data_IF_793745451310
#
_entry.id   IF_793745451310
#
_cell.length_a   1.000
_cell.length_b   1.000
_cell.length_c   1.000
_cell.angle_alpha   90.00
_cell.angle_beta   90.00
_cell.angle_gamma   90.00
#
_symmetry.space_group_name_H-M   'P 1'
#
loop_
_entity.id
_entity.type
_entity.pdbx_description
1 polymer ?
#
# COMPACT_ATOMS: atom_id res chain seq x y z
N UNK A 1 20.23 -29.97 21.76
CA UNK A 1 20.56 -31.02 20.69
C UNK A 1 21.70 -32.13 21.16
N UNK A 2 22.22 -31.91 22.42
CA UNK A 2 23.14 -32.88 23.67
C UNK A 2 21.95 -33.94 23.88
N UNK A 3 20.97 -33.73 24.44
CA UNK A 3 20.38 -34.55 24.92
C UNK A 3 19.16 -35.48 24.14
N UNK A 4 18.83 -35.33 22.66
CA UNK A 4 18.50 -36.13 21.95
C UNK A 4 19.19 -37.21 21.31
N UNK A 5 20.78 -36.88 21.06
CA UNK A 5 21.53 -37.83 21.16
C UNK A 5 21.67 -39.43 21.77
N UNK A 6 21.70 -38.30 23.27
CA UNK A 6 22.02 -39.35 24.03
C UNK A 6 20.98 -40.55 24.55
N UNK A 7 19.21 -40.26 24.43
CA UNK A 7 18.44 -40.47 24.04
C UNK A 7 18.28 -42.14 22.82
N UNK A 8 18.42 -41.33 21.88
CA UNK A 8 18.34 -42.53 20.36
C UNK A 8 19.79 -43.18 20.86
N UNK A 9 20.92 -43.34 21.79
CA UNK A 9 22.01 -44.46 21.45
C UNK A 9 21.63 -45.37 22.62
N UNK A 10 20.85 -44.95 23.87
CA UNK A 10 20.07 -45.60 24.57
C UNK A 10 19.41 -46.83 24.83
N UNK A 11 18.24 -46.09 23.49
CA UNK A 11 17.37 -46.96 22.89
C UNK A 11 17.61 -47.67 21.73
N UNK A 12 18.93 -47.34 21.12
CA UNK A 12 19.25 -48.28 20.18
C UNK A 12 19.95 -50.03 20.31
N UNK A 13 21.12 -49.13 21.98
CA UNK A 13 21.99 -50.64 22.94
C UNK A 13 20.36 -51.29 23.38
N UNK A 14 19.47 -51.42 23.91
CA UNK A 14 18.61 -52.49 24.65
C UNK A 14 17.92 -53.01 23.81
N UNK A 15 17.61 -51.98 21.97
CA UNK A 15 17.00 -53.29 21.34
C UNK A 15 18.08 -54.31 20.64
N UNK A 16 19.15 -53.99 20.64
CA UNK A 16 20.36 -54.71 20.28
C UNK A 16 20.72 -56.17 20.93
N UNK A 17 20.41 -55.61 22.23
CA UNK A 17 20.69 -56.52 23.17
C UNK A 17 19.55 -57.78 23.44
N UNK A 18 18.35 -57.01 23.10
CA UNK A 18 16.82 -58.32 23.31
C UNK A 18 16.98 -58.81 21.75
N UNK A 19 17.27 -58.32 20.66
CA UNK A 19 17.73 -59.05 19.20
C UNK A 19 18.70 -60.06 19.47
N UNK A 20 20.00 -59.86 20.48
CA UNK A 20 20.59 -60.79 20.25
C UNK A 20 19.91 -61.92 21.06
N UNK A 21 19.43 -61.74 22.52
CA UNK A 21 18.51 -62.92 23.40
C UNK A 21 18.20 -63.77 22.37
N UNK A 22 17.17 -63.12 21.25
CA UNK A 22 16.04 -63.74 20.61
C UNK A 22 16.83 -64.62 20.29
N UNK A 23 17.43 -64.03 18.89
CA UNK A 23 18.66 -65.30 17.95
C UNK A 23 19.09 -66.10 19.22
N UNK A 24 19.58 -66.09 20.11
CA UNK A 24 20.19 -67.34 20.78
C UNK A 24 19.10 -68.22 20.93
N UNK A 25 18.44 -67.50 21.58
CA UNK A 25 17.16 -68.77 21.83
C UNK A 25 16.66 -69.71 20.38
N UNK A 26 16.26 -68.71 19.67
CA UNK A 26 15.42 -69.67 18.30
C UNK A 26 17.09 -70.33 17.70
N UNK A 27 18.52 -70.54 17.77
CA UNK A 27 19.57 -70.90 17.49
C UNK A 27 19.58 -72.67 18.47
N UNK A 28 18.99 -72.01 19.74
CA UNK A 28 18.95 -73.28 20.86
C UNK A 28 17.31 -74.10 20.26
N UNK A 29 16.35 -73.31 19.86
CA UNK A 29 15.02 -74.47 19.54
C UNK A 29 15.56 -75.07 18.31
N UNK A 30 16.58 -74.31 17.35
CA UNK A 30 16.79 -74.90 15.79
C UNK A 30 17.88 -76.46 15.78
N UNK A 31 18.59 -76.37 16.84
CA UNK A 31 19.56 -77.22 17.16
C UNK A 31 19.45 -78.56 18.09
N UNK A 32 18.19 -78.72 18.40
CA UNK A 32 17.37 -79.65 18.97
C UNK A 32 16.96 -80.64 17.98
N UNK A 33 18.01 -81.48 17.12
CA UNK A 33 17.05 -82.35 15.74
C UNK A 33 16.19 -82.71 16.12
N UNK A 34 15.77 -83.27 17.06
CA UNK A 34 14.57 -84.56 16.94
C UNK A 34 12.87 -83.75 16.90
N UNK A 35 12.47 -82.95 16.87
CA UNK A 35 10.96 -81.99 16.86
C UNK A 35 9.90 -82.48 17.99
N UNK A 36 10.61 -83.03 19.21
CA UNK A 36 9.86 -83.32 19.93
C UNK A 36 9.94 -81.87 21.09
N UNK A 37 9.12 -81.04 21.16
CA UNK A 37 8.75 -79.97 21.80
C UNK A 37 8.47 -79.91 23.64
N UNK A 38 9.35 -79.85 24.05
CA UNK A 38 9.12 -80.17 25.41
C UNK A 38 8.57 -79.43 25.88
N UNK A 39 7.72 -79.38 27.10
CA UNK A 39 6.35 -78.12 27.38
C UNK A 39 7.58 -76.57 28.36
N UNK A 40 8.73 -76.65 28.54
CA UNK A 40 9.19 -75.34 28.29
C UNK A 40 9.97 -74.34 26.97
N UNK A 41 9.66 -75.90 26.38
CA UNK A 41 10.01 -74.54 25.00
C UNK A 41 8.76 -74.06 24.69
N UNK A 42 7.68 -73.97 25.06
CA UNK A 42 6.79 -73.22 24.59
C UNK A 42 7.06 -72.56 25.38
N UNK A 43 7.12 -71.82 26.69
CA UNK A 43 7.50 -70.86 27.55
C UNK A 43 8.63 -69.73 27.20
N UNK A 44 9.33 -70.30 26.47
CA UNK A 44 10.58 -69.48 25.94
C UNK A 44 9.68 -69.11 24.48
N UNK A 45 8.82 -69.93 23.58
CA UNK A 45 8.19 -68.73 22.38
C UNK A 45 7.38 -67.75 22.77
N UNK A 46 6.67 -68.08 24.23
CA UNK A 46 5.90 -66.94 24.59
C UNK A 46 6.86 -66.10 24.84
N UNK A 47 7.40 -65.78 25.42
CA UNK A 47 8.54 -64.82 25.91
C UNK A 47 9.16 -63.82 24.44
N UNK A 48 9.53 -64.87 23.33
CA UNK A 48 9.76 -64.44 22.21
C UNK A 48 8.63 -63.27 21.14
N UNK A 49 7.77 -64.04 21.50
CA UNK A 49 6.34 -63.35 21.21
C UNK A 49 6.37 -62.18 21.32
N UNK A 50 6.27 -62.16 23.24
CA UNK A 50 5.76 -61.07 23.45
C UNK A 50 7.06 -60.06 23.49
N UNK A 51 8.70 -60.38 23.62
CA UNK A 51 9.23 -59.60 23.39
C UNK A 51 9.51 -58.49 21.54
N UNK A 52 9.24 -59.51 20.76
CA UNK A 52 8.84 -58.95 19.31
C UNK A 52 7.80 -58.17 19.24
N UNK A 53 6.27 -58.25 20.44
CA UNK A 53 5.14 -57.50 20.61
C UNK A 53 5.72 -56.04 20.90
N UNK A 54 6.75 -55.95 21.57
CA UNK A 54 6.87 -54.74 22.40
C UNK A 54 7.84 -53.83 21.56
N UNK A 55 8.88 -54.50 20.89
CA UNK A 55 9.72 -53.88 19.67
C UNK A 55 8.67 -53.27 18.73
N UNK A 56 7.89 -54.26 18.25
CA UNK A 56 7.08 -53.39 17.65
C UNK A 56 6.12 -52.19 18.16
N UNK A 57 5.29 -52.50 18.81
CA UNK A 57 4.61 -51.22 19.21
C UNK A 57 5.79 -50.10 19.64
N UNK A 58 6.44 -50.20 20.40
CA UNK A 58 7.58 -49.39 20.52
C UNK A 58 7.69 -48.73 19.21
N UNK A 59 8.63 -49.32 18.35
CA UNK A 59 9.00 -48.69 17.04
C UNK A 59 7.46 -48.00 16.13
N UNK A 60 6.40 -48.49 16.17
CA UNK A 60 5.17 -47.91 15.57
C UNK A 60 5.03 -46.56 16.41
N UNK A 61 4.97 -46.57 17.87
CA UNK A 61 4.80 -45.02 18.83
C UNK A 61 5.71 -44.46 18.02
N UNK A 62 6.98 -44.49 18.54
CA UNK A 62 8.46 -43.62 17.62
C UNK A 62 8.00 -43.42 15.97
N UNK A 63 7.56 -44.37 15.21
CA UNK A 63 7.32 -43.54 13.81
C UNK A 63 6.05 -42.50 13.93
N UNK A 64 5.05 -42.63 14.81
CA UNK A 64 3.97 -41.55 14.90
C UNK A 64 4.50 -39.54 15.37
N UNK A 65 5.28 -40.06 16.16
CA UNK A 65 5.45 -39.03 17.29
C UNK A 65 5.97 -38.21 16.15
N UNK A 66 7.67 -38.37 15.20
CA UNK A 66 8.38 -38.00 14.55
C UNK A 66 7.37 -37.56 13.34
N UNK A 67 6.43 -38.62 12.80
CA UNK A 67 5.66 -38.17 11.47
C UNK A 67 4.64 -36.95 11.86
N UNK A 68 4.02 -36.83 13.33
CA UNK A 68 2.90 -36.11 13.70
C UNK A 68 3.67 -34.75 13.50
N UNK A 69 4.85 -34.43 13.93
CA UNK A 69 5.71 -33.18 14.75
C UNK A 69 6.36 -32.67 13.36
N UNK A 70 6.69 -33.91 11.96
CA UNK A 70 6.93 -33.17 10.67
C UNK A 70 5.92 -32.67 9.94
N UNK A 71 4.35 -33.08 10.04
CA UNK A 71 3.17 -32.97 9.40
C UNK A 71 2.68 -31.53 9.76
N UNK A 72 2.87 -31.59 11.20
CA UNK A 72 2.69 -30.12 11.86
C UNK A 72 3.42 -28.81 11.33
N UNK A 73 4.66 -29.36 11.49
CA UNK A 73 5.92 -27.83 11.09
C UNK A 73 5.49 -28.10 9.52
N UNK A 74 4.97 -28.80 8.64
CA UNK A 74 5.03 -28.77 7.52
C UNK A 74 4.07 -27.63 7.02
N UNK A 75 2.48 -28.25 7.52
CA UNK A 75 1.32 -27.83 7.68
C UNK A 75 1.26 -26.52 7.88
N UNK A 76 2.62 -26.11 8.53
CA UNK A 76 2.23 -24.67 9.48
C UNK A 76 3.20 -23.58 8.56
N UNK A 77 4.53 -24.36 7.90
CA UNK A 77 5.06 -23.26 7.12
C UNK A 77 4.36 -23.21 5.75
N UNK A 78 3.47 -24.19 4.93
CA UNK A 78 2.81 -23.94 3.65
C UNK A 78 2.08 -22.95 3.98
N UNK A 79 1.11 -23.15 5.19
CA UNK A 79 0.21 -21.93 5.62
C UNK A 79 0.87 -20.27 5.73
N UNK A 80 2.04 -20.49 6.28
CA UNK A 80 2.92 -19.15 5.96
C UNK A 80 3.75 -18.49 4.91
N UNK A 81 4.04 -19.58 3.59
CA UNK A 81 4.30 -19.25 2.78
C UNK A 81 3.07 -18.66 2.23
N UNK A 82 2.06 -19.36 1.93
CA UNK A 82 0.78 -18.86 1.34
C UNK A 82 0.35 -17.59 1.60
N UNK A 83 0.48 -17.38 3.17
CA UNK A 83 -0.04 -16.14 3.64
C UNK A 83 1.15 -14.94 3.63
N UNK A 84 2.09 -15.27 3.02
CA UNK A 84 3.45 -14.35 2.88
C UNK A 84 2.79 -14.31 1.48
N UNK A 85 2.80 -14.89 0.58
CA UNK A 85 2.40 -14.63 -1.02
C UNK A 85 1.22 -14.05 -1.43
N UNK A 86 0.06 -14.60 -0.15
CA UNK A 86 -1.04 -13.08 -0.47
C UNK A 86 -1.28 -12.32 -0.25
N UNK A 87 0.17 -11.79 0.92
CA UNK A 87 -0.11 -10.48 1.64
C UNK A 87 0.79 -9.89 0.71
N UNK A 88 2.05 -10.21 -0.08
CA UNK A 88 2.79 -9.74 -1.21
C UNK A 88 2.05 -9.09 -2.07
N UNK A 89 0.64 -10.22 -2.53
CA UNK A 89 0.13 -9.80 -3.91
C UNK A 89 -0.95 -8.99 -3.31
N UNK A 90 -1.73 -8.75 -1.92
CA UNK A 90 -2.47 -7.63 -1.95
C UNK A 90 -1.78 -6.19 -1.66
N UNK A 91 -0.89 -6.17 -1.64
CA UNK A 91 0.21 -4.91 -0.80
C UNK A 91 0.90 -4.17 -2.42
N UNK A 92 1.22 -5.57 -3.71
CA UNK A 92 1.67 -5.46 -4.98
C UNK A 92 0.04 -4.34 -5.53
N UNK A 93 -1.20 -5.17 -5.24
CA UNK A 93 -1.93 -4.50 -5.72
C UNK A 93 -1.97 -3.05 -5.24
N UNK A 94 -2.06 -2.53 -3.85
CA UNK A 94 -2.17 -1.67 -3.01
C UNK A 94 -1.29 -0.68 -3.95
N UNK A 95 0.33 -0.61 -3.92
CA UNK A 95 1.22 -0.07 -4.54
C UNK A 95 0.58 0.62 -5.91
N UNK A 96 0.12 -0.98 -6.56
CA UNK A 96 -0.07 -0.72 -7.95
C UNK A 96 -1.04 0.70 -8.20
N UNK A 97 -2.54 0.59 -7.25
CA UNK A 97 -3.32 1.38 -7.04
C UNK A 97 -3.06 2.96 -6.77
N UNK A 98 -2.31 2.64 -5.92
CA UNK A 98 -1.54 4.28 -5.32
C UNK A 98 -1.07 4.88 -6.20
N UNK A 99 -0.24 4.12 -6.65
CA UNK A 99 0.94 4.56 -8.02
C UNK A 99 0.00 5.68 -8.78
N UNK A 100 -1.08 4.80 -9.86
CA UNK A 100 -1.83 4.90 -10.47
C UNK A 100 -3.07 5.96 -10.41
N UNK A 101 -3.12 6.64 -9.04
CA UNK A 101 -4.43 7.42 -8.56
C UNK A 101 -2.87 8.86 -8.52
N UNK A 102 -1.83 8.55 -7.37
CA UNK A 102 -0.51 9.29 -8.29
C UNK A 102 -0.76 9.95 -9.52
N UNK A 103 -0.38 8.87 -10.14
CA UNK A 103 -0.04 9.56 -11.70
C UNK A 103 -1.74 10.51 -12.53
N UNK A 104 -2.63 10.08 -11.88
CA UNK A 104 -3.85 10.55 -12.28
C UNK A 104 -4.31 11.77 -11.64
N UNK A 105 -4.06 11.80 -10.50
CA UNK A 105 -3.73 13.19 -9.51
C UNK A 105 -2.74 14.25 -10.44
N UNK A 106 -1.65 13.52 -10.53
CA UNK A 106 -0.43 14.63 -11.01
C UNK A 106 -0.97 15.35 -12.60
N UNK A 107 -1.73 14.21 -13.30
CA UNK A 107 -1.46 14.85 -14.79
C UNK A 107 -3.05 15.50 -14.86
N UNK A 108 -4.16 15.66 -14.12
CA UNK A 108 -4.85 16.44 -13.44
C UNK A 108 -4.38 17.73 -13.02
N UNK A 109 -3.39 18.16 -12.10
CA UNK A 109 -2.65 19.09 -11.91
C UNK A 109 -2.05 19.31 -12.91
N UNK A 110 -1.63 19.00 -14.26
CA UNK A 110 -0.75 19.66 -15.37
C UNK A 110 -1.87 20.17 -16.06
N UNK A 111 -3.31 19.25 -16.28
CA UNK A 111 -4.33 19.76 -16.88
C UNK A 111 -4.74 21.50 -16.71
N UNK A 112 -4.80 21.38 -15.34
CA UNK A 112 -5.32 22.45 -14.67
C UNK A 112 -5.04 23.68 -14.91
N UNK A 113 -3.02 23.20 -14.90
CA UNK A 113 -2.13 24.61 -14.85
C UNK A 113 -1.86 25.04 -16.44
N UNK A 114 -2.03 24.41 -17.48
CA UNK A 114 -2.09 24.25 -18.63
C UNK A 114 -3.09 25.52 -18.95
N UNK A 115 -4.42 24.74 -18.53
CA UNK A 115 -5.74 25.73 -18.73
C UNK A 115 -5.44 27.02 -17.69
N UNK A 116 -5.40 27.14 -17.18
CA UNK A 116 -4.99 28.59 -16.01
C UNK A 116 -3.77 29.42 -16.59
N UNK A 117 -2.56 28.80 -16.96
CA UNK A 117 -1.79 29.65 -17.71
C UNK A 117 -2.32 30.25 -19.31
N UNK A 118 -3.26 29.55 -20.01
CA UNK A 118 -3.56 29.67 -21.10
C UNK A 118 -4.63 31.10 -20.88
N UNK A 119 -5.75 30.85 -19.69
CA UNK A 119 -6.56 32.33 -19.66
C UNK A 119 -5.62 33.25 -18.74
N UNK A 120 -4.53 32.77 -18.17
CA UNK A 120 -3.74 34.17 -18.06
C UNK A 120 -3.51 34.68 -18.92
N UNK A 121 -2.78 34.40 -19.91
CA UNK A 121 -2.21 34.68 -20.73
C UNK A 121 -3.41 35.45 -22.00
N UNK A 122 -4.14 34.93 -21.77
CA UNK A 122 -5.10 35.58 -22.98
C UNK A 122 -5.62 36.52 -22.50
N UNK A 123 -6.00 36.91 -21.23
CA UNK A 123 -6.63 37.57 -20.48
C UNK A 123 -5.36 38.81 -20.12
N UNK A 124 -4.25 38.78 -19.69
CA UNK A 124 -2.93 39.62 -20.00
C UNK A 124 -2.89 40.41 -21.40
N UNK A 125 -2.91 39.47 -22.40
CA UNK A 125 -3.53 40.13 -23.96
C UNK A 125 -4.26 41.18 -24.30
N UNK A 126 -5.37 40.29 -23.81
CA UNK A 126 -7.09 41.15 -23.58
C UNK A 126 -6.72 42.58 -23.19
N UNK A 127 -6.30 41.99 -21.57
CA UNK A 127 -6.27 43.63 -20.92
C UNK A 127 -5.39 45.24 -21.74
N UNK A 128 -4.03 44.60 -22.65
CA UNK A 128 -3.00 44.87 -22.77
C UNK A 128 -3.79 45.78 -24.43
N UNK A 129 -4.38 45.04 -25.21
CA UNK A 129 -4.61 45.59 -25.79
C UNK A 129 -5.69 46.60 -25.60
N UNK A 130 -6.69 46.04 -24.80
CA UNK A 130 -8.04 47.03 -24.35
C UNK A 130 -7.47 48.28 -23.83
N UNK A 131 -6.21 47.98 -22.68
CA UNK A 131 -6.01 49.52 -22.03
C UNK A 131 -4.90 50.44 -23.10
N UNK A 132 -4.76 49.86 -24.29
CA UNK A 132 -4.06 50.29 -25.59
C UNK A 132 -5.25 51.01 -26.26
N UNK A 133 -6.11 50.45 -26.43
CA UNK A 133 -7.47 51.11 -27.16
C UNK A 133 -8.17 52.18 -26.31
N UNK A 134 -7.90 52.12 -25.12
CA UNK A 134 -8.62 53.14 -24.26
C UNK A 134 -7.54 54.34 -23.84
N UNK A 135 -6.43 54.30 -24.46
CA UNK A 135 -5.54 55.14 -24.01
C UNK A 135 -5.47 56.00 -25.72
N UNK A 136 -5.56 55.34 -26.76
CA UNK A 136 -5.93 56.07 -27.69
C UNK A 136 -7.48 56.48 -28.38
N UNK A 137 -8.50 56.50 -27.54
CA UNK A 137 -9.55 56.59 -27.38
C UNK A 137 -9.46 57.84 -26.60
N UNK A 138 -9.19 58.00 -25.50
CA UNK A 138 -8.51 58.92 -24.29
C UNK A 138 -8.00 60.21 -24.93
N UNK A 139 -7.07 59.71 -25.78
CA UNK A 139 -6.22 61.23 -26.53
C UNK A 139 -6.94 61.64 -27.33
N UNK A 140 -7.82 60.99 -28.25
CA UNK A 140 -8.39 61.38 -29.05
C UNK A 140 -10.37 62.48 -28.85
N UNK A 141 -10.53 62.00 -27.73
CA UNK A 141 -11.59 62.73 -27.02
C UNK A 141 -10.78 63.84 -26.27
N UNK A 142 -9.83 63.83 -25.55
CA UNK A 142 -8.90 64.83 -25.36
C UNK A 142 -8.67 66.22 -26.16
N UNK A 143 -8.46 65.72 -27.86
CA UNK A 143 -8.14 66.33 -28.69
C UNK A 143 -9.06 66.92 -29.67
N UNK A 144 -10.31 66.58 -29.60
CA UNK A 144 -11.72 66.55 -29.70
C UNK A 144 -12.03 68.14 -28.27
N UNK A 145 -11.99 68.13 -27.60
CA UNK A 145 -12.26 68.69 -26.62
C UNK A 145 -11.72 70.20 -26.50
N UNK A 146 -10.46 70.33 -26.60
CA UNK A 146 -8.95 70.80 -27.29
C UNK A 146 -9.46 71.56 -28.34
N UNK A 147 -9.83 71.57 -29.10
CA UNK A 147 -10.41 72.19 -30.61
C UNK A 147 -12.03 72.67 -30.97
N UNK A 148 -12.74 71.88 -29.60
CA UNK A 148 -13.93 72.37 -29.60
C UNK A 148 -14.40 73.85 -29.04
N UNK A 149 -14.08 75.02 -29.81
CA UNK A 149 -14.04 76.09 -29.72
C UNK A 149 -14.59 76.80 -30.66
N UNK A 150 -15.05 76.15 -31.49
CA UNK A 150 -16.01 76.68 -32.77
C UNK A 150 -17.07 76.32 -33.40
N UNK A 151 -17.37 74.45 -32.82
CA UNK A 151 -18.86 74.26 -33.94
C UNK A 151 -19.38 73.35 -32.84
N UNK A 152 -20.86 73.34 -32.27
CA UNK A 152 -21.50 73.08 -30.93
C UNK A 152 -22.46 71.49 -31.58
N UNK A 153 -22.46 71.64 -32.58
CA UNK A 153 -23.72 70.24 -32.94
C UNK A 153 -23.20 69.27 -33.09
N UNK A 154 -21.97 68.56 -33.61
CA UNK A 154 -21.85 67.47 -34.64
C UNK A 154 -20.64 67.05 -33.55
N UNK A 155 -19.76 67.79 -32.77
CA UNK A 155 -18.81 67.22 -31.90
C UNK A 155 -19.09 66.54 -30.18
N UNK A 156 -20.42 66.68 -29.77
CA UNK A 156 -20.81 66.37 -29.12
C UNK A 156 -21.51 64.95 -28.74
N UNK A 157 -22.16 64.80 -30.46
CA UNK A 157 -22.56 63.35 -30.51
C UNK A 157 -21.30 62.14 -30.81
N UNK A 158 -20.40 62.48 -31.66
CA UNK A 158 -19.01 61.92 -31.52
C UNK A 158 -18.31 61.76 -30.19
N UNK A 159 -18.37 62.66 -29.55
CA UNK A 159 -17.63 62.78 -27.97
C UNK A 159 -18.36 61.41 -26.93
N UNK A 160 -19.70 61.54 -27.25
CA UNK A 160 -20.85 60.50 -26.52
C UNK A 160 -20.32 59.18 -27.00
N UNK A 161 -20.06 59.16 -28.12
CA UNK A 161 -19.63 57.80 -28.57
C UNK A 161 -18.75 57.14 -28.30
N UNK A 162 -17.39 57.87 -27.95
CA UNK A 162 -15.85 57.84 -27.55
C UNK A 162 -16.23 56.99 -26.47
N UNK A 163 -17.29 58.15 -25.42
CA UNK A 163 -17.26 58.03 -24.01
C UNK A 163 -17.89 56.32 -23.83
N UNK A 164 -18.97 56.13 -24.61
CA UNK A 164 -19.79 55.02 -24.55
C UNK A 164 -19.01 53.55 -25.11
N UNK A 165 -17.37 54.06 -25.86
CA UNK A 165 -16.79 53.27 -26.39
C UNK A 165 -15.79 52.69 -24.60
N UNK A 166 -15.26 53.77 -24.29
CA UNK A 166 -14.68 53.72 -23.12
C UNK A 166 -15.23 52.90 -21.80
N UNK A 167 -16.72 53.26 -21.73
CA UNK A 167 -16.79 51.94 -20.85
C UNK A 167 -17.39 50.78 -21.33
N UNK A 168 -17.36 50.19 -22.32
CA UNK A 168 -17.42 49.08 -23.06
C UNK A 168 -16.16 48.44 -22.38
N UNK A 169 -15.30 49.18 -23.28
CA UNK A 169 -13.58 48.39 -22.43
C UNK A 169 -13.23 48.29 -21.82
N UNK A 170 -14.21 49.46 -20.40
CA UNK A 170 -13.76 49.06 -19.35
C UNK A 170 -14.47 47.64 -19.03
N UNK A 171 -15.62 47.67 -19.00
CA UNK A 171 -16.80 46.53 -18.51
C UNK A 171 -16.07 44.79 -18.89
N UNK A 172 -15.48 45.19 -20.11
CA UNK A 172 -14.43 43.84 -20.94
C UNK A 172 -13.17 43.82 -19.67
N UNK A 173 -12.37 44.92 -19.59
CA UNK A 173 -11.49 44.39 -19.00
C UNK A 173 -11.23 44.18 -17.63
N UNK A 174 -12.50 44.87 -16.98
CA UNK A 174 -13.06 44.66 -15.69
C UNK A 174 -13.34 43.01 -15.78
N UNK A 175 -14.01 42.33 -17.01
CA UNK A 175 -14.38 40.86 -16.76
C UNK A 175 -13.13 39.87 -17.36
N UNK A 176 -12.15 40.21 -18.19
CA UNK A 176 -10.90 40.08 -17.86
C UNK A 176 -10.14 39.94 -16.67
N UNK A 177 -9.68 40.80 -15.54
CA UNK A 177 -8.88 40.87 -14.53
C UNK A 177 -10.15 39.93 -13.33
N UNK A 178 -11.10 39.46 -13.73
CA UNK A 178 -12.03 38.74 -13.18
C UNK A 178 -11.62 37.54 -13.13
N UNK A 179 -11.45 37.03 -14.85
CA UNK A 179 -10.93 35.67 -15.03
C UNK A 179 -9.73 35.69 -14.51
N UNK A 180 -8.79 36.32 -14.50
CA UNK A 180 -7.30 36.56 -14.18
C UNK A 180 -7.34 35.57 -12.80
N UNK A 181 -8.14 36.87 -12.07
CA UNK A 181 -8.04 36.48 -10.43
C UNK A 181 -8.86 34.82 -10.31
N UNK A 182 -9.57 34.54 -11.13
CA UNK A 182 -10.06 33.09 -10.25
C UNK A 182 -9.19 32.09 -11.37
N UNK A 183 -8.36 32.30 -12.57
CA UNK A 183 -7.04 31.56 -12.95
C UNK A 183 -6.17 31.46 -11.74
N UNK A 184 -5.83 32.08 -11.28
CA UNK A 184 -4.74 32.88 -10.24
C UNK A 184 -5.25 31.44 -9.01
N UNK A 185 -6.26 31.21 -8.63
CA UNK A 185 -6.62 30.11 -7.78
C UNK A 185 -6.12 28.68 -8.34
N UNK A 186 -5.76 28.30 -9.36
CA UNK A 186 -4.63 27.29 -9.72
C UNK A 186 -3.98 26.93 -8.69
N UNK A 187 -3.01 27.93 -8.36
CA UNK A 187 -2.28 27.85 -7.05
C UNK A 187 -2.80 27.27 -5.60
N UNK A 188 -3.89 27.68 -5.64
CA UNK A 188 -4.43 27.44 -4.73
C UNK A 188 -4.00 25.36 -4.59
N UNK A 189 -5.47 25.14 -5.77
CA UNK A 189 -5.20 23.58 -5.99
C UNK A 189 -4.38 22.68 -6.30
N UNK A 190 -3.44 23.28 -6.83
CA UNK A 190 -2.13 22.87 -6.78
C UNK A 190 -1.88 22.34 -5.89
N UNK A 191 -1.10 23.50 -5.15
CA UNK A 191 -0.94 23.13 -3.55
C UNK A 191 -1.68 21.82 -2.93
N UNK A 192 -3.02 21.96 -2.94
CA UNK A 192 -3.93 21.06 -2.56
C UNK A 192 -3.09 19.76 -3.13
N UNK A 193 -2.90 19.32 -4.51
CA UNK A 193 -2.92 18.10 -4.81
C UNK A 193 -1.63 17.98 -5.04
N UNK A 194 -0.45 18.61 -4.77
CA UNK A 194 0.50 18.11 -3.96
C UNK A 194 0.83 17.97 -2.88
N UNK A 195 -0.15 18.13 -2.20
CA UNK A 195 -0.32 17.86 -0.57
C UNK A 195 -0.47 16.36 -0.48
N UNK A 196 -1.90 16.27 -1.22
CA UNK A 196 -2.73 14.87 -1.35
C UNK A 196 -1.30 14.04 -1.91
N UNK A 197 -0.47 14.21 -2.84
CA UNK A 197 0.62 13.27 -3.38
C UNK A 197 1.42 13.03 -2.83
N UNK A 198 1.98 14.10 -1.27
CA UNK A 198 2.72 13.91 -0.76
C UNK A 198 2.47 13.23 0.89
N UNK A 199 1.31 13.17 1.20
CA UNK A 199 0.70 12.44 2.20
C UNK A 199 0.56 10.81 1.63
N UNK A 200 0.13 10.32 0.43
CA UNK A 200 0.33 9.12 -0.08
C UNK A 200 1.55 8.84 -0.38
N UNK A 201 2.61 9.07 -1.14
CA UNK A 201 4.12 9.22 -0.55
C UNK A 201 4.34 8.70 0.93
N UNK A 202 4.37 9.60 1.75
CA UNK A 202 4.25 9.21 2.95
C UNK A 202 3.58 8.17 3.36
N UNK A 203 2.35 7.91 3.03
CA UNK A 203 1.59 6.21 3.44
C UNK A 203 2.47 5.33 2.87
N UNK A 204 3.22 5.44 1.37
CA UNK A 204 3.67 4.09 0.72
C UNK A 204 5.54 4.39 0.91
N UNK A 205 5.81 4.99 1.90
CA UNK A 205 7.28 4.73 2.44
C UNK A 205 7.06 4.34 4.14
N UNK A 206 5.76 4.25 4.57
CA UNK A 206 5.70 3.67 5.73
C UNK A 206 5.22 1.94 5.50
N UNK A 207 4.48 1.81 4.29
CA UNK A 207 4.76 0.40 4.24
C UNK A 207 5.83 -0.01 3.87
N UNK A 208 6.96 0.28 2.66
CA UNK A 208 8.16 -0.11 2.72
C UNK A 208 8.68 -0.02 3.88
N UNK A 209 9.09 0.91 4.77
CA UNK A 209 9.48 1.02 6.01
C UNK A 209 8.58 -0.72 7.18
N UNK A 210 7.84 -1.21 7.03
CA UNK A 210 7.66 -2.16 7.56
C UNK A 210 7.55 -3.30 6.74
N UNK A 211 7.97 -3.80 5.50
CA UNK A 211 8.52 -4.84 5.27
C UNK A 211 9.42 -5.10 5.61
N UNK A 212 10.61 -3.83 4.96
CA UNK A 212 12.10 -4.11 5.29
C UNK A 212 12.02 -4.60 6.94
N UNK A 213 11.45 -4.23 8.07
CA UNK A 213 11.29 -4.55 9.31
C UNK A 213 11.34 -5.98 9.55
N UNK A 214 9.93 -6.80 8.44
CA UNK A 214 9.70 -7.90 8.76
C UNK A 214 10.24 -8.96 7.67
N UNK A 215 11.42 -8.39 7.08
CA UNK A 215 12.72 -9.12 6.42
C UNK A 215 13.65 -8.96 7.14
N UNK A 216 14.11 -8.21 8.20
CA UNK A 216 14.95 -8.20 8.90
C UNK A 216 14.83 -9.03 10.32
N UNK A 217 13.77 -9.36 10.81
CA UNK A 217 12.92 -9.82 11.96
C UNK A 217 13.37 -11.54 11.16
N UNK A 218 13.35 -11.83 10.00
CA UNK A 218 13.50 -13.28 8.92
C UNK A 218 15.04 -13.79 9.47
N UNK A 219 15.98 -12.54 9.34
CA UNK A 219 17.07 -13.18 9.62
C UNK A 219 18.02 -12.98 11.32
N UNK A 220 17.14 -12.93 12.09
CA UNK A 220 17.73 -12.98 13.35
C UNK A 220 17.31 -13.63 13.96
N UNK A 221 18.55 -15.09 14.02
CA UNK A 221 18.68 -16.46 14.26
C UNK A 221 17.98 -17.22 15.50
N UNK A 222 16.74 -16.80 15.75
CA UNK A 222 15.80 -18.18 16.61
C UNK A 222 15.04 -19.01 15.79
N UNK A 223 15.01 -19.91 15.55
CA UNK A 223 14.52 -20.56 14.70
C UNK A 223 13.25 -21.13 15.29
N UNK A 224 12.35 -21.11 15.90
CA UNK A 224 11.55 -21.62 17.39
C UNK A 224 10.09 -20.98 17.36
N UNK A 225 10.27 -19.37 16.61
CA UNK A 225 9.22 -18.45 17.04
C UNK A 225 8.08 -18.53 15.97
N UNK A 226 7.61 -19.46 15.23
CA UNK A 226 6.85 -18.67 14.07
C UNK A 226 4.70 -18.15 14.44
N UNK A 227 5.11 -18.32 15.63
CA UNK A 227 4.18 -17.25 15.93
C UNK A 227 4.43 -16.14 15.82
N UNK A 228 5.47 -15.56 16.52
CA UNK A 228 6.40 -14.13 16.39
C UNK A 228 5.97 -13.79 14.58
N UNK A 229 6.20 -14.94 13.78
CA UNK A 229 6.28 -14.47 12.00
C UNK A 229 5.18 -14.50 11.93
N UNK A 230 3.90 -14.88 12.05
CA UNK A 230 2.66 -14.81 11.93
C UNK A 230 2.51 -13.57 12.62
N UNK A 231 2.43 -13.18 13.59
CA UNK A 231 1.94 -12.40 14.44
C UNK A 231 2.37 -11.12 13.20
N UNK A 232 3.85 -10.61 12.85
CA UNK A 232 4.41 -9.83 12.25
C UNK A 232 3.34 -9.66 11.03
N UNK A 233 3.14 -10.89 10.50
CA UNK A 233 2.39 -10.48 9.15
C UNK A 233 0.99 -10.31 8.86
N UNK A 234 0.54 -10.61 10.45
CA UNK A 234 -0.80 -9.98 10.77
C UNK A 234 -0.96 -8.26 11.00
N UNK A 235 -0.14 -7.74 11.86
CA UNK A 235 0.27 -6.91 11.63
C UNK A 235 0.97 -5.74 10.48
N UNK A 236 1.58 -6.31 9.64
CA UNK A 236 2.05 -5.55 8.46
C UNK A 236 0.46 -5.88 7.27
N UNK A 237 -0.63 -6.79 7.57
CA UNK A 237 -1.86 -6.94 6.83
C UNK A 237 -2.93 -5.59 7.42
N UNK A 238 -3.14 -5.28 8.57
CA UNK A 238 -3.37 -4.91 9.27
C UNK A 238 -2.74 -2.86 8.79
N UNK A 239 -1.90 -2.95 9.17
CA UNK A 239 -1.29 -1.28 8.61
C UNK A 239 -1.85 -0.96 7.11
N UNK A 240 -1.15 -2.35 5.94
CA UNK A 240 -2.02 -1.92 4.38
C UNK A 240 -3.51 -1.71 4.71
N UNK A 241 -4.24 -2.51 5.59
CA UNK A 241 -5.53 -2.42 5.31
C UNK A 241 -5.90 -0.87 5.84
N UNK A 242 -4.93 -0.44 6.95
CA UNK A 242 -5.33 0.97 7.38
C UNK A 242 -4.97 1.89 6.83
N UNK A 243 -3.37 1.81 5.74
CA UNK A 243 -3.13 2.83 5.19
C UNK A 243 -3.81 2.64 3.71
N UNK A 244 -4.81 1.89 3.32
CA UNK A 244 -5.80 1.85 1.78
C UNK A 244 -7.29 2.79 2.56
N UNK A 245 -7.37 2.10 3.65
CA UNK A 245 -8.74 2.89 4.33
C UNK A 245 -8.96 4.06 4.71
N UNK A 246 -7.19 4.76 4.82
CA UNK A 246 -7.14 6.39 5.39
C UNK A 246 -7.05 6.62 4.26
N UNK A 247 -6.45 6.07 2.97
CA UNK A 247 -6.33 6.88 1.68
C UNK A 247 -8.09 6.72 1.03
N UNK A 248 -8.37 5.84 0.68
CA UNK A 248 -9.86 5.78 0.24
C UNK A 248 -10.72 6.86 1.10
N UNK A 249 -10.32 7.09 2.33
CA UNK A 249 -11.02 8.27 3.05
C UNK A 249 -11.04 9.69 2.62
N UNK A 250 -9.37 9.93 2.12
CA UNK A 250 -9.25 11.33 1.71
C UNK A 250 -9.39 11.21 0.16
N UNK A 251 -9.79 10.50 -0.50
CA UNK A 251 -10.69 9.90 -1.55
C UNK A 251 -12.03 10.66 -2.24
N UNK A 252 -12.45 10.44 -0.56
CA UNK A 252 -14.32 10.74 -0.21
C UNK A 252 -13.88 11.90 0.55
N UNK A 253 -12.79 12.59 0.91
CA UNK A 253 -13.23 14.32 1.51
C UNK A 253 -13.06 15.23 0.25
N UNK A 254 -14.37 15.61 -0.35
CA UNK A 254 -14.74 16.89 -1.07
C UNK A 254 -14.09 17.50 0.46
N UNK A 255 -13.34 18.35 0.03
CA UNK A 255 -12.49 19.66 0.54
C UNK A 255 -13.48 20.24 1.80
N UNK A 256 -13.63 20.17 2.71
CA UNK A 256 -14.05 20.46 4.19
C UNK A 256 -14.42 22.09 3.24
N UNK A 257 -16.05 22.03 3.74
CA UNK A 257 -16.02 23.37 2.82
C UNK A 257 -16.05 24.18 4.21
N UNK A 258 -15.11 24.80 4.62
CA UNK A 258 -14.84 25.80 5.38
C UNK A 258 -15.21 27.10 4.56
N UNK A 259 -16.74 26.79 4.58
CA UNK A 259 -17.33 28.84 4.42
C UNK A 259 -16.21 29.60 4.07
N UNK A 260 -16.48 29.79 2.38
CA UNK A 260 -16.18 31.27 2.23
C UNK A 260 -17.23 31.37 2.08
N UNK A 261 -17.70 32.51 3.37
CA UNK A 261 -18.63 33.40 3.50
C UNK A 261 -18.08 34.81 2.39
N UNK A 262 -18.07 34.47 1.32
CA UNK A 262 -18.22 35.39 0.15
C UNK A 262 -19.53 35.91 -0.42
N UNK A 263 -20.17 36.81 0.67
CA UNK A 263 -21.45 37.23 0.95
C UNK A 263 -21.12 38.41 1.84
N UNK A 264 -20.63 39.29 1.88
CA UNK A 264 -20.41 41.07 1.50
C UNK A 264 -18.87 41.87 1.27
N UNK A 265 -19.08 42.01 -0.09
CA UNK A 265 -17.79 43.07 -0.17
C UNK A 265 -19.37 44.20 -0.55
N UNK A 266 -19.61 45.18 0.68
CA UNK A 266 -20.38 46.32 0.33
C UNK A 266 -19.43 47.66 -0.68
N UNK A 267 -19.89 47.17 -1.70
CA UNK A 267 -19.54 48.21 -2.39
C UNK A 267 -19.64 49.54 -1.77
N UNK A 268 -18.94 50.64 -1.89
CA UNK A 268 -18.71 51.64 -1.47
C UNK A 268 -17.83 52.28 -2.62
#
# INVERSE_FOLDING_TARGET
>A
MVSFQKNKTIITTTLQVLLLITVIAGIKMVSTSNWQFAPEDYILLLFFIAGWMLIIRRALTFKTQNYTDWQKTSAEFEQLTQKTQGLFNDMAREFNAQFNEAKHELTQLRVLLEDAIHKLLTSFTAIENQTRQQHAIYLKLTENISHEKLIETESSANNDALVAQIGTLSEQTGQNVRTTITSLQFQDLAAQIIAHVSNRLDSLESIMKNISNVHMTLNQHDSDNLSNLIQNLNHFKKAINEASELISKAKYNPVSQTHMGAGDIDLF
#
